data_IF_218997134873
#
_entry.id   IF_218997134873
#
_cell.length_a   1.000
_cell.length_b   1.000
_cell.length_c   1.000
_cell.angle_alpha   90.00
_cell.angle_beta   90.00
_cell.angle_gamma   90.00
#
_symmetry.space_group_name_H-M   'P 1'
#
loop_
_entity.id
_entity.type
_entity.pdbx_description
1 polymer ?
#
# COMPACT_ATOMS: atom_id res chain seq x y z
N UNK A 1 -9.03 6.63 -1.91
CA UNK A 1 -8.82 6.06 -1.07
C UNK A 1 -7.20 6.65 0.13
N UNK A 2 -6.71 7.10 -0.40
CA UNK A 2 -5.24 7.85 0.33
C UNK A 2 -5.87 8.98 1.42
N UNK A 3 -6.89 9.29 1.31
CA UNK A 3 -7.39 10.93 1.80
C UNK A 3 -7.36 10.58 3.30
N UNK A 4 -6.97 11.22 4.29
CA UNK A 4 -6.96 11.43 5.90
C UNK A 4 -8.53 11.84 5.95
N UNK A 5 -9.24 10.38 6.51
CA UNK A 5 -10.49 10.47 7.16
C UNK A 5 -11.38 9.66 6.20
N UNK A 6 -10.54 8.97 4.97
CA UNK A 6 -11.29 8.38 3.92
C UNK A 6 -12.02 7.03 4.56
N UNK A 7 -13.69 6.71 4.20
CA UNK A 7 -13.48 5.41 4.79
C UNK A 7 -14.64 4.50 3.22
N UNK A 8 -14.40 3.37 2.77
CA UNK A 8 -14.80 2.79 1.95
C UNK A 8 -16.33 2.54 2.11
N UNK A 9 -17.33 3.08 1.24
CA UNK A 9 -18.39 2.93 1.41
C UNK A 9 -18.92 0.85 1.60
N UNK A 10 -19.13 0.49 2.52
CA UNK A 10 -19.89 -0.65 2.22
C UNK A 10 -21.37 -1.08 2.24
N UNK A 11 -22.17 -1.18 1.53
CA UNK A 11 -23.39 -1.47 1.07
C UNK A 11 -23.66 -2.37 2.25
N UNK A 12 -24.08 -1.88 3.53
CA UNK A 12 -24.17 -2.96 4.84
C UNK A 12 -23.21 -2.29 5.79
N UNK A 13 -23.36 -1.51 6.64
CA UNK A 13 -23.14 -1.15 8.06
C UNK A 13 -21.09 -0.58 7.69
N UNK A 14 -21.27 0.79 8.14
CA UNK A 14 -20.06 0.93 9.15
C UNK A 14 -19.26 0.17 10.47
N UNK A 15 -19.49 -1.08 10.38
CA UNK A 15 -19.63 -1.80 11.52
C UNK A 15 -17.94 -1.93 11.75
N UNK A 16 -16.88 -1.71 10.70
CA UNK A 16 -15.49 -1.72 11.65
C UNK A 16 -15.03 -0.11 12.24
N UNK A 17 -14.38 -0.37 12.81
CA UNK A 17 -14.36 0.79 14.18
C UNK A 17 -13.09 1.39 13.20
N UNK A 18 -13.21 2.83 12.80
CA UNK A 18 -11.64 3.51 12.60
C UNK A 18 -11.67 4.59 12.21
N UNK A 19 -11.09 5.74 12.45
CA UNK A 19 -10.92 7.26 11.74
C UNK A 19 -10.40 7.72 10.38
N UNK A 20 -10.30 6.20 9.86
CA UNK A 20 -9.99 6.65 8.41
C UNK A 20 -8.37 7.04 8.06
N UNK A 21 -8.08 7.53 8.89
CA UNK A 21 -6.13 8.22 9.33
C UNK A 21 -5.19 7.25 8.66
N UNK A 22 -4.89 5.93 8.36
CA UNK A 22 -4.00 4.87 7.90
C UNK A 22 -3.06 4.94 7.06
N UNK A 23 -4.12 4.90 6.10
CA UNK A 23 -3.58 5.02 4.42
C UNK A 23 -3.46 6.64 4.47
N UNK A 24 -3.67 7.67 4.69
CA UNK A 24 -3.50 8.93 5.05
C UNK A 24 -1.58 9.31 4.86
N UNK A 25 -1.82 8.55 6.23
CA UNK A 25 -0.28 8.71 7.03
C UNK A 25 0.72 7.54 5.77
N UNK A 26 -0.04 6.35 5.87
CA UNK A 26 1.30 5.72 5.07
C UNK A 26 1.83 6.67 3.43
N UNK A 27 0.86 6.79 2.99
CA UNK A 27 0.83 8.24 1.61
C UNK A 27 1.55 9.18 1.78
N UNK A 28 1.84 9.98 2.80
CA UNK A 28 2.78 11.28 3.51
C UNK A 28 4.15 10.46 3.66
N UNK A 29 4.31 9.39 4.39
CA UNK A 29 5.79 8.74 5.02
C UNK A 29 5.93 8.45 3.57
N UNK A 30 5.45 8.24 2.55
CA UNK A 30 6.11 7.42 1.57
C UNK A 30 6.41 8.76 0.23
N UNK A 31 5.77 9.88 0.48
CA UNK A 31 6.08 10.91 0.00
C UNK A 31 7.16 11.89 0.51
N UNK A 32 7.18 11.84 1.54
CA UNK A 32 8.49 12.39 2.46
C UNK A 32 9.32 11.89 1.75
N UNK A 33 9.77 10.09 1.70
CA UNK A 33 10.71 9.55 1.11
C UNK A 33 10.98 9.60 -0.49
N UNK A 34 10.03 10.20 -0.95
CA UNK A 34 9.88 10.18 -2.26
C UNK A 34 9.61 9.28 -3.38
N UNK A 35 8.77 8.41 -2.74
CA UNK A 35 8.74 7.42 -2.75
C UNK A 35 7.14 7.03 -3.73
N UNK A 36 6.76 6.20 -3.96
CA UNK A 36 4.94 5.43 -4.88
C UNK A 36 4.24 4.90 -3.99
N UNK A 37 3.24 5.09 -4.27
CA UNK A 37 2.13 4.29 -3.55
C UNK A 37 1.74 4.43 -4.91
N UNK A 38 0.78 2.48 -4.86
CA UNK A 38 -0.12 1.91 -5.80
C UNK A 38 -0.90 0.86 -5.85
N UNK A 39 -2.32 0.85 -5.89
CA UNK A 39 -3.23 0.04 -5.24
C UNK A 39 -3.71 -1.17 -6.59
N UNK A 40 -3.72 -1.96 -6.65
CA UNK A 40 -4.32 -3.26 -7.10
C UNK A 40 -5.39 -3.90 -6.59
N UNK A 41 -6.68 -4.07 -7.43
CA UNK A 41 -7.84 -4.89 -6.99
C UNK A 41 -8.73 -5.11 -7.67
N UNK A 42 -9.49 -6.69 -7.48
CA UNK A 42 -10.72 -7.03 -8.08
C UNK A 42 -11.46 -7.46 -6.92
N UNK A 43 -12.76 -7.48 -7.52
CA UNK A 43 -13.96 -7.35 -6.70
C UNK A 43 -13.87 -9.24 -6.15
N UNK A 44 -13.65 -8.90 -5.04
CA UNK A 44 -14.12 -10.50 -4.44
C UNK A 44 -12.77 -11.80 -4.58
N UNK A 45 -11.64 -10.86 -4.76
CA UNK A 45 -10.10 -11.15 -4.65
C UNK A 45 -9.16 -10.23 -3.92
N UNK A 46 -10.12 -9.14 -3.29
CA UNK A 46 -8.83 -8.27 -2.68
C UNK A 46 -8.51 -7.44 -3.09
N UNK A 47 -7.46 -6.73 -2.31
CA UNK A 47 -6.31 -5.75 -3.13
C UNK A 47 -5.39 -6.11 -2.54
N UNK A 48 -4.35 -5.39 -3.36
CA UNK A 48 -2.43 -5.61 -3.04
C UNK A 48 -2.42 -4.41 -3.41
N UNK A 49 -1.65 -3.17 -1.88
CA UNK A 49 -1.54 -1.96 -1.94
C UNK A 49 0.18 -2.38 -2.18
N UNK A 50 1.12 -1.60 -2.82
CA UNK A 50 2.28 -1.62 -3.03
C UNK A 50 3.27 -0.19 -2.88
N UNK A 51 4.00 0.18 -2.10
CA UNK A 51 4.87 0.99 -1.68
C UNK A 51 6.54 0.75 -2.34
N UNK A 52 6.82 1.55 -2.91
CA UNK A 52 8.20 1.73 -4.04
C UNK A 52 8.84 2.79 -3.44
N UNK A 53 9.46 3.17 -2.58
CA UNK A 53 10.14 4.09 -1.91
C UNK A 53 11.92 3.75 -2.40
N UNK A 54 12.21 4.19 -3.56
CA UNK A 54 13.67 4.28 -4.23
C UNK A 54 14.38 5.35 -3.83
N UNK A 55 15.55 5.29 -3.27
CA UNK A 55 16.79 5.41 -4.06
C UNK A 55 17.92 4.64 -2.61
N UNK A 56 17.66 3.81 -2.02
CA UNK A 56 18.94 3.12 -1.29
C UNK A 56 19.20 2.58 -2.01
N UNK A 57 20.65 2.07 -2.22
CA UNK A 57 21.48 1.18 -3.03
C UNK A 57 22.45 0.43 -2.38
N UNK A 58 22.19 0.58 -1.38
CA UNK A 58 22.74 -0.48 -0.34
C UNK A 58 22.96 -1.64 0.20
N UNK A 59 23.68 -2.34 0.44
CA UNK A 59 23.22 -3.81 0.42
C UNK A 59 22.71 -4.39 1.69
N UNK A 60 22.40 -3.56 2.83
CA UNK A 60 20.83 -3.98 3.29
C UNK A 60 20.00 -3.64 3.34
N UNK A 61 19.44 -3.25 2.24
CA UNK A 61 17.96 -2.52 1.79
C UNK A 61 17.30 -3.71 1.76
N UNK A 62 16.54 -3.99 2.07
CA UNK A 62 15.32 -4.91 2.65
C UNK A 62 14.71 -5.21 1.38
N UNK A 63 14.68 -4.01 0.32
CA UNK A 63 14.45 -4.26 -1.38
C UNK A 63 15.08 -4.43 -2.31
N UNK A 64 16.25 -4.92 -1.84
CA UNK A 64 17.36 -6.03 -2.32
C UNK A 64 17.77 -7.39 -1.64
N UNK A 65 17.26 -7.21 -0.47
CA UNK A 65 17.53 -8.94 -0.16
C UNK A 65 17.34 -9.73 -0.55
N UNK A 66 18.05 -10.86 -0.84
CA UNK A 66 18.11 -12.25 -1.79
C UNK A 66 16.78 -13.19 -0.91
N UNK A 67 16.72 -12.71 0.14
CA UNK A 67 16.17 -14.03 1.07
C UNK A 67 14.59 -13.58 1.55
N UNK A 68 14.12 -12.30 0.70
CA UNK A 68 12.73 -11.92 1.39
C UNK A 68 12.27 -12.23 -0.10
N UNK A 69 11.40 -13.36 0.46
CA UNK A 69 10.23 -14.02 -0.87
C UNK A 69 9.37 -13.06 -0.97
N UNK A 70 9.35 -11.74 -1.75
CA UNK A 70 8.12 -11.29 -2.31
C UNK A 70 6.80 -11.99 -2.73
N UNK A 71 5.83 -11.90 -2.64
CA UNK A 71 4.39 -12.20 -3.27
C UNK A 71 4.36 -11.66 -4.78
N UNK A 72 4.41 -12.88 -5.56
CA UNK A 72 4.51 -12.61 -6.91
C UNK A 72 4.24 -11.00 -7.75
N UNK A 73 4.82 -10.99 -8.87
CA UNK A 73 4.38 -10.01 -9.76
C UNK A 73 3.23 -10.13 -10.60
N UNK A 74 2.13 -8.78 -10.25
CA UNK A 74 0.90 -9.15 -10.75
C UNK A 74 1.11 -9.06 -11.76
N UNK A 75 0.76 -9.96 -12.51
CA UNK A 75 0.61 -10.03 -14.37
C UNK A 75 -0.34 -8.79 -14.58
N UNK A 76 -0.07 -7.76 -15.41
CA UNK A 76 -0.61 -7.19 -16.44
C UNK A 76 -1.67 -7.47 -17.36
N UNK A 77 -2.75 -7.91 -17.02
CA UNK A 77 -3.67 -7.72 -17.84
C UNK A 77 -3.97 -6.50 -18.92
#
# INVERSE_FOLDING_TARGET
>A
MFDRFYRGQQQGSSTIPGTGLGLGIVKEIINLHQGKIEVDSKIGEGAIVSEFSSTSHDESDIFTDPRIQRIPEIAKD
#
